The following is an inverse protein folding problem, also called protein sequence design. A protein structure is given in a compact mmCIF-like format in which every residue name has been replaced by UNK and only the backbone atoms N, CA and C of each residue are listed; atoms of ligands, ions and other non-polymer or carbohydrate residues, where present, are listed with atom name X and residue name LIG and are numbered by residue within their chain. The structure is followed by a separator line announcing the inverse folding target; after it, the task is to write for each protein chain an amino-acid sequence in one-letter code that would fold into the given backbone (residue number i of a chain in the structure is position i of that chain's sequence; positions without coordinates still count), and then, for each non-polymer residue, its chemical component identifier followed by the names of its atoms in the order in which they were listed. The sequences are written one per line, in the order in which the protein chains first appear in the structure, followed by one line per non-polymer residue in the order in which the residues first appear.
data_IF_131544631896
#
_entry.id   IF_131544631896
#
_cell.length_a   1.000
_cell.length_b   1.000
_cell.length_c   1.000
_cell.angle_alpha   90.00
_cell.angle_beta   90.00
_cell.angle_gamma   90.00
#
_symmetry.space_group_name_H-M   'P 1'
#
loop_
_entity.id
_entity.type
_entity.pdbx_description
1 polymer ?
#
# COMPACT_ATOMS: atom_id res chain seq x y z
N UNK A 1 -3.48 7.24 -30.05
CA UNK A 1 -3.07 7.15 -29.76
C UNK A 1 -3.40 7.10 -29.22
N UNK A 2 -3.50 7.22 -28.96
CA UNK A 2 -3.20 7.11 -28.29
C UNK A 2 -3.97 6.09 -28.35
N UNK A 3 -3.84 6.06 -27.85
CA UNK A 3 -3.96 5.14 -27.55
C UNK A 3 -4.38 5.16 -27.17
N UNK A 4 -4.58 4.60 -27.78
CA UNK A 4 -4.83 4.04 -27.23
C UNK A 4 -4.11 3.86 -25.91
N UNK A 5 -3.26 4.07 -26.09
CA UNK A 5 -3.18 3.95 -25.10
C UNK A 5 -3.98 3.80 -23.94
N UNK A 6 -4.55 3.39 -24.25
CA UNK A 6 -5.47 3.08 -22.79
C UNK A 6 -5.24 1.76 -22.49
N UNK A 7 -5.17 0.44 -23.16
CA UNK A 7 -5.00 -0.64 -22.72
C UNK A 7 -3.40 -0.77 -22.15
N UNK A 8 -2.93 -0.46 -22.58
CA UNK A 8 -1.01 -0.11 -22.24
C UNK A 8 -1.11 0.88 -21.16
N UNK A 9 -2.45 1.73 -21.29
CA UNK A 9 -2.47 2.68 -19.95
C UNK A 9 -2.87 1.78 -18.55
N UNK A 10 -3.49 0.94 -18.84
CA UNK A 10 -4.00 0.34 -17.69
C UNK A 10 -2.90 -0.10 -16.74
N UNK A 11 -1.45 -0.20 -17.14
CA UNK A 11 -0.55 -0.14 -16.11
C UNK A 11 -0.03 1.16 -15.28
N UNK A 12 -0.19 2.30 -15.87
CA UNK A 12 0.04 3.36 -15.54
C UNK A 12 -0.74 4.47 -14.71
N UNK A 13 -1.71 3.04 -14.46
CA UNK A 13 -3.18 3.45 -13.79
C UNK A 13 -2.58 3.18 -12.52
N UNK A 14 -1.71 2.84 -12.42
CA UNK A 14 -1.78 2.39 -10.91
C UNK A 14 0.12 3.01 -11.17
N UNK A 15 0.06 4.55 -10.36
CA UNK A 15 1.26 5.11 -9.88
C UNK A 15 1.95 4.23 -8.81
N UNK A 16 0.95 3.91 -7.94
CA UNK A 16 1.97 3.64 -7.08
C UNK A 16 1.57 1.64 -6.37
N UNK A 17 2.87 0.80 -6.12
CA UNK A 17 2.36 -0.49 -6.35
C UNK A 17 2.61 -0.31 -4.62
N UNK A 18 1.98 -1.32 -3.71
CA UNK A 18 2.54 -1.88 -2.79
C UNK A 18 2.70 -3.42 -3.02
N UNK A 19 3.62 -3.94 -2.17
CA UNK A 19 3.83 -5.49 -2.09
C UNK A 19 3.73 -6.16 -0.56
N UNK A 20 2.79 -6.82 -0.78
CA UNK A 20 2.09 -7.42 0.62
C UNK A 20 3.59 -8.21 1.54
N UNK A 21 4.21 -8.77 0.68
CA UNK A 21 4.95 -9.77 1.08
C UNK A 21 6.92 -9.51 2.02
N UNK A 22 6.70 -8.21 0.91
CA UNK A 22 7.73 -7.17 0.92
C UNK A 22 8.03 -5.94 1.66
N UNK A 23 6.81 -5.39 1.73
CA UNK A 23 6.22 -3.90 2.37
C UNK A 23 6.85 -2.97 1.40
N UNK A 24 7.35 -3.71 0.22
CA UNK A 24 7.90 -2.77 -0.81
C UNK A 24 6.78 -1.74 -1.94
N UNK A 25 6.89 -0.42 -1.50
CA UNK A 25 6.21 0.45 -2.26
C UNK A 25 7.30 1.02 -3.46
N UNK A 26 6.05 1.07 -4.70
CA UNK A 26 6.80 1.77 -5.69
C UNK A 26 6.23 2.59 -6.14
N UNK A 27 6.65 3.42 -7.26
CA UNK A 27 6.19 4.23 -8.05
C UNK A 27 6.64 4.47 -9.76
N UNK A 28 5.96 4.07 -10.61
CA UNK A 28 5.76 3.97 -11.85
C UNK A 28 7.67 2.73 -11.93
N UNK A 29 6.93 1.49 -11.38
CA UNK A 29 8.13 0.53 -11.12
C UNK A 29 9.82 0.75 -10.33
N UNK A 30 9.61 1.90 -9.90
CA UNK A 30 10.91 2.04 -9.94
C UNK A 30 10.62 2.01 -7.83
N UNK A 31 11.51 1.55 -6.95
CA UNK A 31 11.21 1.67 -5.62
C UNK A 31 11.28 2.84 -5.07
N UNK A 32 10.58 2.70 -4.06
CA UNK A 32 10.65 4.31 -3.24
C UNK A 32 10.46 4.16 -1.65
N UNK A 33 10.05 3.36 -1.19
CA UNK A 33 10.55 2.81 0.59
C UNK A 33 10.38 1.40 0.65
N UNK A 34 10.45 0.84 1.68
CA UNK A 34 10.04 -0.47 2.50
C UNK A 34 9.46 0.23 3.69
N UNK A 35 7.39 -0.50 3.70
CA UNK A 35 7.34 -0.32 4.58
C UNK A 35 6.63 -1.37 5.59
N UNK A 36 5.61 -2.26 6.19
CA UNK A 36 4.84 -3.21 6.63
C UNK A 36 3.45 -3.00 6.64
N UNK A 37 2.78 -4.60 6.57
CA UNK A 37 1.00 -4.21 6.84
C UNK A 37 0.77 -5.41 7.69
N UNK A 38 0.17 -5.21 8.82
CA UNK A 38 -0.43 -6.60 9.31
C UNK A 38 0.63 -6.78 10.93
N UNK A 39 -0.15 -7.55 11.35
CA UNK A 39 0.58 -7.79 12.83
C UNK A 39 1.08 -9.25 12.82
N UNK A 40 1.40 -9.43 14.07
CA UNK A 40 1.86 -10.69 14.40
C UNK A 40 2.23 -11.71 13.37
N UNK A 41 2.07 -12.98 12.96
CA UNK A 41 1.86 -13.63 11.78
C UNK A 41 1.66 -12.95 10.54
N UNK A 42 0.51 -12.35 10.69
CA UNK A 42 0.07 -11.40 9.57
C UNK A 42 1.02 -10.70 9.22
N UNK A 43 1.85 -10.23 10.18
CA UNK A 43 2.65 -9.03 8.75
C UNK A 43 3.39 -9.38 8.05
N UNK A 44 3.28 -8.57 6.68
CA UNK A 44 3.62 -8.98 5.30
C UNK A 44 3.33 -10.88 5.16
N UNK A 45 2.18 -11.00 5.40
CA UNK A 45 1.89 -12.44 5.06
C UNK A 45 0.43 -12.50 4.37
N UNK A 46 0.64 -12.40 2.59
CA UNK A 46 -0.30 -12.87 2.03
C UNK A 46 -1.55 -13.58 1.97
N UNK A 47 -1.01 -14.88 2.81
CA UNK A 47 -1.91 -15.71 2.84
C UNK A 47 -3.36 -15.55 3.88
N UNK A 48 -2.46 -14.38 4.85
CA UNK A 48 -3.73 -13.93 6.25
C UNK A 48 -4.68 -12.62 5.61
N UNK A 49 -4.53 -12.47 4.46
CA UNK A 49 -4.66 -10.99 4.16
C UNK A 49 -6.28 -11.33 4.43
N UNK A 50 -7.33 -11.97 4.57
CA UNK A 50 -8.84 -12.09 5.32
C UNK A 50 -8.15 -12.41 6.86
N UNK A 51 -7.79 -12.17 7.63
CA UNK A 51 -7.80 -12.24 9.08
C UNK A 51 -7.60 -10.62 9.67
N UNK A 52 -8.75 -10.34 10.15
CA UNK A 52 -9.15 -9.15 10.51
C UNK A 52 -7.89 -8.88 11.64
N UNK A 53 -7.87 -7.79 11.58
CA UNK A 53 -7.26 -7.08 12.75
C UNK A 53 -5.37 -7.88 13.06
N UNK A 54 -5.07 -8.84 12.13
CA UNK A 54 -3.80 -9.47 11.89
C UNK A 54 -3.27 -9.45 10.33
N UNK A 55 -3.92 -9.75 9.61
CA UNK A 55 -3.27 -9.66 8.03
C UNK A 55 -3.03 -8.24 7.47
N UNK A 56 -2.51 -8.45 6.10
CA UNK A 56 -1.68 -7.27 5.75
C UNK A 56 -3.48 -6.62 5.10
N UNK A 57 -3.15 -5.34 4.22
CA UNK A 57 -3.83 -4.80 3.75
C UNK A 57 -4.41 -5.95 2.44
N UNK A 58 -5.64 -6.26 2.34
CA UNK A 58 -5.91 -7.02 0.96
C UNK A 58 -5.34 -6.88 -0.26
N UNK A 59 -4.86 -7.05 -0.99
CA UNK A 59 -4.84 -6.81 -2.28
C UNK A 59 -6.07 -6.59 -3.30
N UNK A 60 -5.55 -5.76 -4.07
CA UNK A 60 -6.73 -5.25 -5.25
C UNK A 60 -5.93 -3.66 -5.83
N UNK A 61 -7.37 -3.30 -5.96
CA UNK A 61 -7.16 -1.71 -6.29
C UNK A 61 -7.89 -0.98 -5.32
N UNK A 62 -7.27 0.24 -4.77
CA UNK A 62 -7.17 1.08 -3.86
C UNK A 62 -7.06 2.57 -4.45
N UNK A 63 -7.76 3.32 -3.54
CA UNK A 63 -7.98 4.90 -3.93
C UNK A 63 -7.63 5.59 -2.82
N UNK A 64 -6.32 6.12 -2.81
CA UNK A 64 -6.01 7.49 -1.61
C UNK A 64 -6.33 8.26 -1.35
N UNK A 65 -7.18 8.78 -1.12
CA UNK A 65 -7.93 9.51 -0.41
C UNK A 65 -7.78 10.55 0.76
N UNK A 66 -8.30 11.95 0.46
CA UNK A 66 -7.78 12.79 1.95
C UNK A 66 -8.65 14.60 1.99
N UNK A 67 -7.85 14.91 1.61
CA UNK A 67 -7.11 15.40 2.44
C UNK A 67 -6.38 14.61 3.58
N UNK A 68 -4.86 14.77 3.79
CA UNK A 68 -4.36 13.81 5.07
C UNK A 68 -4.81 14.28 6.32
N UNK A 69 -4.90 13.92 7.20
CA UNK A 69 -5.45 14.24 8.38
C UNK A 69 -5.04 14.03 9.63
N UNK A 70 -4.16 14.32 10.59
CA UNK A 70 -4.07 14.12 11.58
C UNK A 70 -5.00 13.59 12.92
N UNK A 71 -4.32 12.11 13.22
CA UNK A 71 -5.56 11.11 13.86
C UNK A 71 -4.73 11.16 15.32
N UNK A 72 -6.06 11.01 16.47
CA UNK A 72 -5.12 10.39 17.94
C UNK A 72 -4.58 9.23 17.89
N UNK A 73 -5.21 8.43 17.27
CA UNK A 73 -4.76 6.76 17.43
C UNK A 73 -3.80 6.78 16.31
N UNK A 74 -3.60 7.31 14.99
CA UNK A 74 -2.55 6.93 14.32
C UNK A 74 -1.95 8.23 13.77
N UNK A 75 -1.50 9.20 14.66
CA UNK A 75 -0.59 10.16 14.47
C UNK A 75 -0.85 10.97 13.51
N UNK A 76 0.08 11.96 13.04
CA UNK A 76 -0.03 13.00 12.11
C UNK A 76 -0.20 12.40 10.77
N UNK A 77 -0.78 13.03 9.90
CA UNK A 77 -0.15 13.31 8.05
C UNK A 77 -1.05 11.37 7.83
N UNK A 78 -2.29 11.27 8.26
CA UNK A 78 -2.79 10.04 8.18
C UNK A 78 -3.39 10.13 6.36
N UNK A 79 -2.98 9.11 5.85
CA UNK A 79 -3.78 8.96 4.96
C UNK A 79 -4.89 7.95 4.74
N UNK A 80 -6.23 8.08 4.04
CA UNK A 80 -7.57 6.88 3.91
C UNK A 80 -7.55 6.49 2.83
N UNK A 81 -7.55 5.02 2.63
CA UNK A 81 -7.62 4.30 1.29
C UNK A 81 -8.86 3.84 1.44
N UNK A 82 -9.24 4.04 0.46
CA UNK A 82 -11.08 3.24 -0.44
C UNK A 82 -10.36 2.41 -1.62
N UNK A 83 -10.97 1.12 -1.08
CA UNK A 83 -11.06 -0.12 -1.81
C UNK A 83 -11.58 0.37 -3.53
N UNK A 84 -11.70 -0.27 -4.47
CA UNK A 84 -12.32 -0.42 -5.34
C UNK A 84 -13.45 -1.46 -5.80
N UNK A 85 -14.64 -0.99 -5.95
CA UNK A 85 -15.47 -2.15 -5.96
C UNK A 85 -15.50 -3.30 -6.18
N UNK A 86 -14.28 -3.80 -7.09
CA UNK A 86 -13.91 -5.37 -7.06
C UNK A 86 -13.45 -5.80 -6.13
N UNK A 87 -12.20 -4.74 -4.86
CA UNK A 87 -11.47 -5.28 -4.32
C UNK A 87 -12.02 -6.33 -3.07
N UNK A 88 -11.47 -7.48 -3.29
CA UNK A 88 -12.00 -8.33 -1.99
C UNK A 88 -11.62 -7.75 -0.73
N UNK A 89 -12.29 -7.01 0.34
CA UNK A 89 -11.17 -6.72 1.09
C UNK A 89 -11.87 -7.51 2.28
N UNK A 90 -12.87 -8.32 2.38
CA UNK A 90 -13.04 -10.14 3.30
C UNK A 90 -13.61 -9.63 4.81
N UNK A 91 -14.30 -8.66 4.41
CA UNK A 91 -15.66 -7.76 5.32
C UNK A 91 -14.70 -7.20 6.34
N UNK A 92 -13.19 -6.35 5.61
CA UNK A 92 -12.59 -5.77 6.49
C UNK A 92 -12.94 -4.11 6.32
N UNK A 93 -12.12 -3.27 7.03
CA UNK A 93 -12.67 -1.85 6.78
C UNK A 93 -11.59 -1.08 7.31
N UNK A 94 -11.60 0.13 6.74
CA UNK A 94 -10.53 1.34 7.80
C UNK A 94 -9.28 1.18 7.40
N UNK A 95 -9.44 0.96 6.43
CA UNK A 95 -7.64 0.76 5.80
C UNK A 95 -6.84 2.10 5.72
N UNK A 96 -5.72 2.48 6.18
CA UNK A 96 -4.73 3.83 6.48
C UNK A 96 -3.51 3.87 5.91
N UNK A 97 -3.03 4.60 5.08
CA UNK A 97 -1.62 4.55 5.50
C UNK A 97 -0.51 5.71 6.58
N UNK A 98 -0.16 5.20 7.73
CA UNK A 98 -0.08 6.06 8.99
C UNK A 98 1.71 5.35 8.96
N UNK A 99 1.82 5.94 10.38
CA UNK A 99 3.27 6.32 11.01
C UNK A 99 3.45 5.21 11.63
N UNK A 100 4.93 4.52 12.07
CA UNK A 100 5.38 3.40 12.68
C UNK A 100 4.74 3.78 14.36
N UNK A 101 4.69 3.32 15.52
CA UNK A 101 4.83 2.99 16.48
C UNK A 101 6.35 3.30 17.16
N UNK A 102 6.64 4.61 17.67
CA UNK A 102 7.53 5.13 18.16
C UNK A 102 8.11 4.26 20.02
N UNK A 103 6.93 4.35 20.38
CA UNK A 103 7.55 3.10 21.77
C UNK A 103 7.62 1.41 20.84
N UNK A 104 7.20 1.29 20.29
CA UNK A 104 7.41 -0.20 19.95
C UNK A 104 7.23 -0.42 18.25
N UNK A 105 8.60 0.11 17.58
CA UNK A 105 8.30 0.04 15.84
C UNK A 105 8.00 -1.30 15.90
N UNK A 106 7.09 -1.66 14.36
CA UNK A 106 6.81 -3.25 13.46
C UNK A 106 5.65 -3.06 14.43
N UNK A 107 4.91 -2.92 15.41
CA UNK A 107 3.67 -3.31 16.06
C UNK A 107 2.40 -2.18 15.56
N UNK A 108 2.68 -1.10 14.55
CA UNK A 108 1.61 -0.31 14.62
C UNK A 108 0.59 -0.83 13.36
N UNK A 109 0.52 -1.73 12.69
CA UNK A 109 -0.50 -2.06 12.07
C UNK A 109 -1.03 -3.31 12.19
N UNK A 110 -2.33 -3.17 11.67
CA UNK A 110 -3.56 -4.35 11.96
C UNK A 110 -3.96 -4.55 10.68
N UNK A 111 -3.61 -4.03 9.41
CA UNK A 111 -3.76 -4.05 8.10
C UNK A 111 -3.37 -3.18 7.04
N UNK A 112 -3.08 -1.78 8.44
CA UNK A 112 -2.95 -0.42 7.61
C UNK A 112 -1.37 -0.29 6.84
N UNK A 113 -0.87 0.37 5.71
CA UNK A 113 0.06 0.16 5.55
C UNK A 113 1.06 1.24 6.57
N UNK A 114 2.10 1.05 6.95
CA UNK A 114 3.09 1.85 7.64
C UNK A 114 3.99 2.19 6.76
N UNK A 115 4.39 3.62 6.62
CA UNK A 115 5.45 4.02 5.84
C UNK A 115 5.84 5.54 7.08
N UNK A 116 7.22 5.62 6.90
CA UNK A 116 7.77 7.38 6.89
C UNK A 116 6.70 8.29 6.54
N UNK A 117 6.95 9.55 7.59
CA UNK A 117 6.28 10.75 7.00
C UNK A 117 6.71 11.09 5.95
N UNK A 118 7.62 11.27 5.47
CA UNK A 118 8.44 11.54 4.52
C UNK A 118 8.09 11.06 3.46
N UNK A 119 7.49 9.72 3.27
CA UNK A 119 7.38 8.84 1.56
C UNK A 119 5.69 9.56 1.87
N UNK A 120 5.05 9.27 3.15
CA UNK A 120 3.72 9.07 3.16
C UNK A 120 3.42 11.52 2.34
N UNK A 121 4.33 11.49 2.50
CA UNK A 121 4.33 13.62 2.09
C UNK A 121 4.40 13.03 0.76
N UNK A 122 5.56 12.55 -0.09
CA UNK A 122 5.89 12.19 -0.96
C UNK A 122 4.67 11.69 -1.83
N UNK A 123 4.00 10.66 -1.26
CA UNK A 123 2.74 9.66 -1.79
C UNK A 123 1.65 10.82 -2.05
N UNK A 124 1.08 11.39 -1.26
CA UNK A 124 0.39 12.65 -1.57
C UNK A 124 0.51 13.87 -2.39
N UNK A 125 1.72 14.01 -1.94
CA UNK A 125 2.29 15.61 -2.85
C UNK A 125 2.25 14.89 -4.49
N UNK A 126 2.84 13.47 -4.92
CA UNK A 126 2.43 13.36 -6.19
C UNK A 126 1.65 13.48 -7.48
N UNK A 127 -0.18 13.61 -6.44
CA UNK A 127 -0.67 13.91 -7.00
C UNK A 127 -2.06 12.39 -7.42
N UNK A 128 -0.63 11.55 -7.62
CA UNK A 128 -1.17 10.26 -7.86
C UNK A 128 -2.26 9.22 -6.79
N UNK A 129 -3.41 8.73 -7.24
CA UNK A 129 -4.09 8.52 -6.37
C UNK A 129 -4.79 7.09 -5.99
N UNK A 130 -4.24 6.68 -7.11
CA UNK A 130 -4.31 5.01 -7.78
C UNK A 130 -3.39 4.09 -6.92
N UNK A 131 -3.72 2.98 -6.00
CA UNK A 131 -2.35 2.58 -5.53
C UNK A 131 -3.25 1.16 -5.81
N UNK A 132 -1.96 -0.16 -5.96
CA UNK A 132 -2.30 -0.78 -6.70
C UNK A 132 -1.43 -2.45 -5.60
N UNK A 133 -2.36 -2.91 -5.07
CA UNK A 133 -1.84 -3.94 -3.77
C UNK A 133 -1.70 -5.46 -4.15
N UNK A 134 -0.46 -5.97 -4.79
CA UNK A 134 -0.32 -7.58 -4.70
C UNK A 134 0.58 -8.22 -4.03
N UNK A 135 0.44 -9.21 -4.35
CA UNK A 135 0.94 -10.37 -2.77
C UNK A 135 2.67 -9.95 -3.03
N UNK A 136 3.18 -9.84 -4.02
CA UNK A 136 4.58 -10.01 -4.35
C UNK A 136 4.97 -8.68 -5.98
N UNK A 137 6.09 -8.09 -5.66
CA UNK A 137 6.24 -7.83 -6.91
C UNK A 137 7.71 -8.38 -7.63
N UNK A 138 7.58 -8.39 -8.33
CA UNK A 138 8.78 -9.63 -9.20
C UNK A 138 10.41 -8.92 -9.60
N UNK A 139 11.14 -9.56 -8.77
CA UNK A 139 12.17 -8.82 -8.87
C UNK A 139 12.98 -8.58 -10.54
N UNK A 140 13.52 -7.06 -10.79
CA UNK A 140 13.46 -6.95 -11.93
C UNK A 140 14.98 -7.01 -11.93
N UNK A 141 15.54 -7.40 -10.98
CA UNK A 141 17.02 -8.03 -11.18
C UNK A 141 17.04 -9.10 -11.47
N UNK A 142 16.35 -10.20 -11.47
CA UNK A 142 16.70 -11.62 -11.53
C UNK A 142 16.43 -11.53 -13.53
N UNK A 143 15.54 -10.73 -13.93
CA UNK A 143 15.25 -10.87 -15.34
C UNK A 143 17.30 -10.86 -16.23
N UNK A 144 17.54 -9.94 -16.02
CA UNK A 144 18.86 -10.02 -16.58
C UNK A 144 20.05 -10.69 -16.42
N UNK A 145 19.83 -11.66 -15.48
CA UNK A 145 20.69 -12.34 -15.35
C UNK A 145 20.57 -13.53 -16.42
N UNK A 146 19.86 -13.22 -16.84
CA UNK A 146 20.15 -14.64 -18.17
C UNK A 146 20.83 -13.97 -19.35
#
# INVERSE_FOLDING_TARGET
MSTPKNSTTDLNAFAWTYAQQSGELEQDDRPVATGYSGANEGKNNPELENVRNVGPIPCGRWTITGPPVDTHDHGPFVLRLEPASETQTHARAGFLIHGDSKANPGTASQGCIILPRSIREQVWESGDRELLVVPTIPSKKAEPSE
#
